data_IF_833156932832
#
_entry.id   IF_833156932832
#
_cell.length_a   1.000
_cell.length_b   1.000
_cell.length_c   1.000
_cell.angle_alpha   90.00
_cell.angle_beta   90.00
_cell.angle_gamma   90.00
#
_symmetry.space_group_name_H-M   'P 1'
#
loop_
_entity.id
_entity.type
_entity.pdbx_description
1 polymer ?
#
# COMPACT_ATOMS: atom_id res chain seq x y z
N UNK A 1 7.59 2.85 -22.68
CA UNK A 1 7.57 2.94 -21.63
C UNK A 1 8.09 3.90 -20.34
N UNK A 2 9.29 3.72 -20.31
CA UNK A 2 10.52 4.11 -19.34
C UNK A 2 10.70 5.47 -19.56
N UNK A 3 10.59 5.99 -20.78
CA UNK A 3 11.13 7.27 -20.94
C UNK A 3 9.68 8.51 -20.91
N UNK A 4 8.83 8.29 -20.63
CA UNK A 4 7.55 8.93 -20.40
C UNK A 4 7.32 9.33 -19.12
N UNK A 5 6.47 10.50 -18.88
CA UNK A 5 6.32 10.89 -17.50
C UNK A 5 5.69 10.07 -17.13
N UNK A 6 5.49 10.58 -15.73
CA UNK A 6 5.20 9.55 -14.36
C UNK A 6 3.13 9.33 -15.18
N UNK A 7 2.65 10.71 -15.50
CA UNK A 7 0.92 10.53 -16.11
C UNK A 7 0.51 9.86 -17.39
N UNK A 8 1.89 9.96 -17.96
CA UNK A 8 1.99 9.21 -19.49
C UNK A 8 1.83 7.90 -19.25
N UNK A 9 2.83 7.82 -18.15
CA UNK A 9 2.94 5.99 -17.67
C UNK A 9 1.29 5.34 -17.18
N UNK A 10 1.10 6.25 -16.22
CA UNK A 10 -0.30 6.11 -15.32
C UNK A 10 -1.60 5.77 -16.46
N UNK A 11 -1.59 6.85 -17.48
CA UNK A 11 -2.56 6.72 -18.29
C UNK A 11 -3.03 5.61 -19.51
N UNK A 12 -1.15 5.40 -19.73
CA UNK A 12 -1.26 4.11 -20.86
C UNK A 12 -1.35 2.68 -20.21
N UNK A 13 -1.51 2.37 -18.70
CA UNK A 13 -1.36 1.32 -17.69
C UNK A 13 -3.04 1.01 -17.56
N UNK A 14 -4.18 2.15 -16.86
CA UNK A 14 -5.35 2.72 -16.98
C UNK A 14 -5.79 1.93 -18.37
N UNK A 15 -5.03 2.20 -19.64
CA UNK A 15 -6.01 1.55 -20.60
C UNK A 15 -5.88 0.16 -20.48
N UNK A 16 -5.24 -0.42 -19.79
CA UNK A 16 -5.47 -2.19 -20.12
C UNK A 16 -5.95 -2.55 -19.17
N UNK A 17 -6.80 -3.74 -20.44
CA UNK A 17 -8.17 -4.42 -19.23
C UNK A 17 -7.10 -5.36 -18.38
N UNK A 18 -7.78 -4.97 -17.34
CA UNK A 18 -7.60 -5.87 -15.99
C UNK A 18 -6.87 -4.96 -15.26
N UNK A 19 -6.78 -3.89 -15.74
CA UNK A 19 -5.56 -2.89 -14.62
C UNK A 19 -6.36 -2.01 -14.11
N UNK A 20 -6.23 -1.80 -12.94
CA UNK A 20 -6.89 -0.66 -11.47
C UNK A 20 -6.18 -0.16 -10.91
N UNK A 21 -6.30 0.48 -10.27
CA UNK A 21 -5.73 1.82 -9.81
C UNK A 21 -4.78 1.35 -8.92
N UNK A 22 -5.22 -0.20 -7.57
CA UNK A 22 -3.47 -0.96 -7.09
C UNK A 22 -2.23 -1.44 -8.10
N UNK A 23 -3.12 -1.97 -9.14
CA UNK A 23 -2.07 -2.42 -9.94
C UNK A 23 -0.88 -1.36 -10.93
N UNK A 24 -1.52 -0.33 -11.17
CA UNK A 24 -1.35 1.45 -11.24
C UNK A 24 0.01 1.15 -10.21
N UNK A 25 -0.55 1.58 -9.19
CA UNK A 25 0.47 1.73 -8.24
C UNK A 25 1.40 1.11 -8.14
N UNK A 26 1.44 -0.04 -7.86
CA UNK A 26 2.56 -1.39 -7.94
C UNK A 26 3.27 -1.63 -9.06
N UNK A 27 2.84 -1.24 -10.41
CA UNK A 27 3.38 -1.00 -11.47
C UNK A 27 4.42 0.05 -11.60
N UNK A 28 4.14 1.19 -11.38
CA UNK A 28 4.72 2.48 -11.23
C UNK A 28 5.92 2.87 -10.27
N UNK A 29 5.47 2.02 -8.56
CA UNK A 29 6.74 1.71 -8.27
C UNK A 29 7.80 0.77 -8.16
N UNK A 30 7.13 -0.57 -8.48
CA UNK A 30 8.13 -1.43 -8.44
C UNK A 30 8.91 -1.85 -10.02
N UNK A 31 8.65 -1.33 -11.43
CA UNK A 31 8.81 -1.40 -12.38
C UNK A 31 9.88 -0.24 -12.82
N UNK A 32 8.88 1.23 -12.14
CA UNK A 32 9.37 2.48 -13.02
C UNK A 32 10.01 2.97 -12.12
N UNK A 33 10.21 2.86 -10.86
CA UNK A 33 10.97 2.87 -9.39
C UNK A 33 10.10 4.97 -8.99
N UNK A 34 8.81 4.93 -9.00
CA UNK A 34 8.10 6.27 -8.56
C UNK A 34 7.79 5.87 -7.16
N UNK A 35 8.61 5.93 -6.14
CA UNK A 35 8.55 5.72 -5.00
C UNK A 35 7.46 6.78 -4.15
N UNK A 36 7.16 7.38 -4.64
CA UNK A 36 6.05 7.91 -4.19
C UNK A 36 4.40 7.47 -4.42
N UNK A 37 4.77 6.92 -5.52
CA UNK A 37 3.46 5.67 -5.53
C UNK A 37 2.59 5.02 -4.86
N UNK A 38 2.35 5.83 -3.35
CA UNK A 38 0.90 5.52 -2.33
C UNK A 38 0.23 5.81 -2.38
N UNK A 39 -0.98 6.17 -3.94
CA UNK A 39 -1.69 6.86 -4.00
C UNK A 39 -3.44 6.19 -3.72
N UNK A 40 -3.60 4.91 -3.63
CA UNK A 40 -4.80 4.01 -3.54
C UNK A 40 -3.93 3.19 -2.31
N UNK A 41 -5.44 2.65 -1.48
CA UNK A 41 -5.07 1.44 -0.26
C UNK A 41 -6.27 0.98 -0.59
N UNK A 42 -6.12 -0.18 -0.72
CA UNK A 42 -7.40 -0.90 -1.03
C UNK A 42 -8.31 -1.31 0.71
N UNK A 43 -9.01 -1.68 0.44
CA UNK A 43 -9.91 -2.30 2.00
C UNK A 43 -8.86 -3.01 2.70
N UNK A 44 -8.88 -4.09 2.13
CA UNK A 44 -8.23 -5.02 3.16
C UNK A 44 -6.59 -4.11 3.96
N UNK A 45 -5.87 -3.73 3.43
CA UNK A 45 -4.75 -2.88 3.45
C UNK A 45 -5.22 -1.66 4.10
N UNK A 46 -6.03 -1.12 4.11
CA UNK A 46 -7.03 0.37 5.31
C UNK A 46 -7.06 -0.43 6.75
N UNK A 47 -7.48 -1.54 6.79
CA UNK A 47 -7.46 -2.89 8.00
C UNK A 47 -6.16 -3.07 8.66
N UNK A 48 -4.93 -3.27 7.89
CA UNK A 48 -3.88 -3.73 8.29
C UNK A 48 -3.33 -2.19 8.89
N UNK A 49 -3.16 -1.14 8.11
CA UNK A 49 -2.45 0.21 8.18
C UNK A 49 -3.35 0.48 9.42
N UNK A 50 -4.69 0.71 9.71
CA UNK A 50 -5.53 1.48 10.63
C UNK A 50 -4.73 0.76 11.96
N UNK A 51 -4.86 -0.72 12.23
CA UNK A 51 -4.17 -1.29 13.03
C UNK A 51 -2.97 -1.18 13.43
N UNK A 52 -1.70 -1.08 12.38
CA UNK A 52 -0.43 -0.88 12.65
C UNK A 52 0.02 0.51 12.55
N UNK A 53 -0.52 1.71 12.48
CA UNK A 53 0.10 2.79 12.65
C UNK A 53 -1.08 3.69 14.00
N UNK A 54 -2.28 3.05 13.88
CA UNK A 54 -3.64 3.95 14.84
C UNK A 54 -4.09 3.09 15.86
N UNK A 55 -3.50 1.73 16.63
CA UNK A 55 -3.92 0.90 17.10
C UNK A 55 -5.06 0.59 17.13
N UNK A 56 -6.33 0.72 15.51
CA UNK A 56 -7.05 1.08 15.53
C UNK A 56 -8.00 -0.55 15.24
N UNK A 57 -9.22 -0.66 15.75
CA UNK A 57 -9.51 -2.24 15.34
C UNK A 57 -9.51 -2.47 13.44
N UNK A 58 -9.70 -3.46 13.35
CA UNK A 58 -9.70 -3.41 11.62
C UNK A 58 -11.02 -3.72 11.28
N UNK A 59 -12.43 -3.74 11.94
CA UNK A 59 -13.28 -3.99 11.96
C UNK A 59 -14.16 -2.46 11.61
N UNK A 60 -13.46 -1.66 12.04
CA UNK A 60 -13.59 0.02 12.07
C UNK A 60 -12.25 0.70 11.97
N UNK A 61 -12.16 0.56 10.50
CA UNK A 61 -10.75 1.31 9.96
C UNK A 61 -10.68 2.66 10.31
N UNK A 62 -9.48 3.09 10.19
CA UNK A 62 -9.17 4.90 9.75
C UNK A 62 -9.69 5.40 8.59
N UNK A 63 -9.82 6.30 8.09
CA UNK A 63 -10.40 6.37 6.25
C UNK A 63 -9.10 6.18 5.47
N UNK A 64 -9.01 6.48 4.20
CA UNK A 64 -8.23 6.00 3.43
C UNK A 64 -7.54 7.52 3.31
N UNK A 65 -8.35 8.28 3.72
CA UNK A 65 -7.47 9.80 3.21
C UNK A 65 -6.33 10.15 4.52
N UNK A 66 -7.11 9.84 5.16
CA UNK A 66 -6.21 10.52 6.91
C UNK A 66 -4.93 8.97 7.14
N UNK A 67 -5.14 8.01 6.59
CA UNK A 67 -4.07 7.35 6.19
C UNK A 67 -2.76 7.87 5.02
N UNK A 68 -3.39 7.91 4.07
CA UNK A 68 -2.68 8.97 2.96
C UNK A 68 -1.84 9.68 3.36
N UNK A 69 -3.01 10.88 3.44
CA UNK A 69 -2.04 11.98 4.64
C UNK A 69 -0.84 11.82 5.52
N UNK A 70 -0.82 10.84 6.20
CA UNK A 70 0.00 9.94 7.64
C UNK A 70 1.20 9.71 6.36
N UNK A 71 0.85 9.26 5.50
CA UNK A 71 1.61 8.06 5.08
C UNK A 71 3.24 9.73 4.42
N UNK A 72 2.41 10.20 3.49
CA UNK A 72 2.87 11.58 2.73
C UNK A 72 3.66 12.12 4.13
N UNK A 73 2.99 13.00 5.14
CA UNK A 73 3.86 13.29 5.71
C UNK A 73 5.05 13.03 6.67
N UNK A 74 4.75 10.88 7.17
CA UNK A 74 5.72 10.46 7.74
C UNK A 74 6.96 9.78 6.88
N UNK A 75 6.60 9.65 5.90
CA UNK A 75 7.50 9.03 4.41
C UNK A 75 8.22 9.87 3.31
N UNK A 76 6.80 10.69 2.93
CA UNK A 76 7.00 11.91 1.75
C UNK A 76 7.69 11.21 0.42
N UNK A 77 8.40 11.18 0.18
CA UNK A 77 8.93 11.06 -1.42
C UNK A 77 9.23 9.33 -1.17
N UNK A 78 9.46 8.59 -0.18
CA UNK A 78 9.89 7.21 0.16
C UNK A 78 8.67 6.64 0.68
N UNK A 79 7.21 6.61 0.55
CA UNK A 79 5.72 6.36 1.01
C UNK A 79 5.99 4.57 0.84
N UNK A 80 5.91 4.54 -0.59
CA UNK A 80 5.95 2.77 -1.03
C UNK A 80 7.09 2.28 -0.43
N UNK A 81 8.30 2.84 -0.77
CA UNK A 81 9.46 2.09 0.02
C UNK A 81 9.33 1.51 1.29
N UNK A 82 8.77 2.69 2.08
CA UNK A 82 8.58 2.70 3.47
C UNK A 82 7.25 1.34 3.91
N UNK A 83 6.47 1.40 2.94
CA UNK A 83 5.07 0.18 2.77
C UNK A 83 5.91 -0.96 2.86
N UNK A 84 6.27 -1.03 1.84
CA UNK A 84 7.38 -2.10 1.13
C UNK A 84 8.15 -3.32 2.43
N UNK A 85 8.88 -2.26 3.36
CA UNK A 85 9.30 -3.07 4.44
C UNK A 85 8.53 -3.01 5.36
N UNK A 86 7.57 -2.16 5.47
CA UNK A 86 6.50 -2.41 6.30
C UNK A 86 5.88 -4.05 6.19
N UNK A 87 5.28 -4.27 5.34
CA UNK A 87 5.12 -5.72 4.85
C UNK A 87 5.76 -7.08 4.69
N UNK A 88 7.29 -6.44 4.68
CA UNK A 88 8.55 -7.53 4.71
C UNK A 88 8.35 -8.24 6.58
N UNK A 89 8.71 -7.35 6.87
CA UNK A 89 8.72 -7.49 8.87
C UNK A 89 7.44 -7.45 9.45
N UNK A 90 6.05 -7.23 8.44
CA UNK A 90 4.78 -7.98 9.66
C UNK A 90 4.74 -9.23 8.85
N UNK A 91 4.98 -9.88 8.10
CA UNK A 91 4.86 -11.11 7.45
C UNK A 91 6.23 -11.83 7.99
N UNK A 92 7.13 -11.28 7.94
CA UNK A 92 8.71 -11.79 8.81
C UNK A 92 8.27 -12.46 10.54
N UNK A 93 7.62 -11.12 11.38
CA UNK A 93 6.89 -11.76 12.46
C UNK A 93 6.44 -12.38 12.42
N UNK A 94 4.97 -12.62 11.84
CA UNK A 94 3.91 -13.61 11.78
C UNK A 94 4.48 -15.30 11.14
N UNK A 95 5.86 -15.23 10.54
CA UNK A 95 5.95 -16.36 10.05
C UNK A 95 6.63 -17.48 11.39
N UNK A 96 7.42 -16.33 12.31
CA UNK A 96 7.99 -16.56 13.17
C UNK A 96 7.26 -16.38 14.98
N UNK A 97 6.11 -16.29 14.78
CA UNK A 97 5.40 -15.55 16.02
C UNK A 97 3.89 -16.16 15.83
N UNK A 98 3.37 -15.51 16.61
CA UNK A 98 1.66 -15.67 16.37
C UNK A 98 1.01 -13.86 16.90
N UNK A 99 0.36 -13.22 15.73
CA UNK A 99 -0.04 -12.34 15.32
C UNK A 99 -1.57 -12.39 15.15
N UNK A 100 -2.12 -12.54 16.77
CA UNK A 100 -4.01 -12.96 16.11
C UNK A 100 -4.61 -12.39 15.69
N UNK A 101 -4.47 -11.06 15.52
CA UNK A 101 -5.54 -10.01 14.95
C UNK A 101 -5.26 -10.37 12.94
N UNK A 102 -4.04 -10.48 13.16
CA UNK A 102 -3.64 -10.47 11.37
C UNK A 102 -4.52 -11.74 10.99
N UNK A 103 -3.86 -13.01 11.90
CA UNK A 103 -4.14 -14.34 11.06
C UNK A 103 -5.62 -14.27 10.94
N UNK A 104 -6.37 -13.45 11.98
CA UNK A 104 -7.88 -13.89 11.56
C UNK A 104 -8.34 -12.50 10.22
N UNK A 105 -7.67 -11.57 9.86
CA UNK A 105 -7.51 -11.33 8.55
C UNK A 105 -7.33 -11.60 7.29
N UNK A 106 -5.96 -13.06 7.39
CA UNK A 106 -5.79 -13.03 5.92
C UNK A 106 -6.20 -14.92 5.67
N UNK A 107 -7.05 -15.18 6.85
CA UNK A 107 -7.74 -16.71 6.94
C UNK A 107 -9.23 -16.60 5.97
N UNK A 108 -9.44 -15.28 5.47
CA UNK A 108 -10.65 -15.15 4.90
C UNK A 108 -10.64 -15.65 3.59
#
# INVERSE_FOLDING_TARGET
>A
MRNKSREEQRKALLALYGIGPASVGYILSDVFHHLDELNYISPWEQKIYSKLFFNQQPDKPIPVDKLLKFFDQRFGKYKTLAVHYIWEDLFWKRKHGNIEWLDKLIRL
#
